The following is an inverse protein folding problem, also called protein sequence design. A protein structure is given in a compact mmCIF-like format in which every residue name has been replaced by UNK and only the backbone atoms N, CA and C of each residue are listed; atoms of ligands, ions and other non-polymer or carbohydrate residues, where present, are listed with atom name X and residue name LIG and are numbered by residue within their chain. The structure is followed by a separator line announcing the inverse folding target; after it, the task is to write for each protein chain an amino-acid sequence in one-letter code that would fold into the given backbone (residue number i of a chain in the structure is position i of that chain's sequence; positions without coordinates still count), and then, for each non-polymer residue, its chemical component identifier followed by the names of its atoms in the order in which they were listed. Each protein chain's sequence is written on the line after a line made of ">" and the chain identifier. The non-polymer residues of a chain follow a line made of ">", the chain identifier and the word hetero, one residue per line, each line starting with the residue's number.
data_IF_384745574002
#
_entry.id   IF_384745574002
#
_cell.length_a   1.000
_cell.length_b   1.000
_cell.length_c   1.000
_cell.angle_alpha   90.00
_cell.angle_beta   90.00
_cell.angle_gamma   90.00
#
_symmetry.space_group_name_H-M   'P 1'
#
loop_
_entity.id
_entity.type
_entity.pdbx_description
1 polymer ?
#
# COMPACT_ATOMS: atom_id res chain seq x y z
N UNK A 1 60.84 63.19 49.86
CA UNK A 1 60.19 61.90 50.54
C UNK A 1 59.24 61.77 50.58
N UNK A 2 58.04 61.21 50.80
CA UNK A 2 56.73 60.65 50.74
C UNK A 2 56.26 60.97 49.04
N UNK A 3 55.53 60.38 48.47
CA UNK A 3 55.37 58.88 48.85
C UNK A 3 54.73 58.41 47.38
N UNK A 4 55.26 57.79 46.58
CA UNK A 4 55.19 57.30 45.51
C UNK A 4 53.51 56.06 45.58
N UNK A 5 52.01 56.94 45.44
CA UNK A 5 50.83 56.69 45.70
C UNK A 5 50.86 55.02 44.33
N UNK A 6 50.77 53.60 45.00
CA UNK A 6 51.06 52.92 44.70
C UNK A 6 49.46 53.09 42.90
N UNK A 7 49.86 53.57 42.05
CA UNK A 7 49.32 53.48 40.98
C UNK A 7 48.55 51.27 40.68
N UNK A 8 47.39 51.24 41.49
CA UNK A 8 46.86 49.44 41.14
C UNK A 8 45.72 50.19 39.81
N UNK A 9 46.52 49.00 38.66
CA UNK A 9 45.92 49.38 37.28
C UNK A 9 44.12 48.65 37.46
N UNK A 10 43.00 49.59 38.00
CA UNK A 10 42.16 48.84 37.88
C UNK A 10 41.44 48.15 36.21
N UNK A 11 41.75 46.73 36.63
CA UNK A 11 41.39 46.23 35.47
C UNK A 11 40.15 46.28 34.66
N UNK A 12 39.97 46.96 33.58
CA UNK A 12 38.40 47.39 33.36
C UNK A 12 37.81 45.85 33.39
N UNK A 13 36.88 45.90 33.59
CA UNK A 13 35.78 44.86 33.79
C UNK A 13 35.39 44.64 32.66
N UNK A 14 35.85 43.33 32.42
CA UNK A 14 35.64 42.40 30.89
C UNK A 14 34.41 42.87 30.14
N UNK A 15 34.19 43.51 29.29
CA UNK A 15 32.95 43.29 28.49
C UNK A 15 31.70 42.41 28.66
N UNK A 16 30.86 42.55 29.86
CA UNK A 16 29.76 41.36 29.45
C UNK A 16 29.08 41.46 28.41
N UNK A 17 29.18 40.84 27.27
CA UNK A 17 28.63 40.72 25.84
C UNK A 17 27.76 39.81 25.74
N UNK A 18 26.53 40.55 26.19
CA UNK A 18 25.21 39.37 26.57
C UNK A 18 24.74 39.55 25.12
N UNK A 19 24.87 38.38 24.63
CA UNK A 19 24.32 37.16 23.15
C UNK A 19 22.71 37.37 23.48
N UNK A 20 22.43 38.16 23.11
CA UNK A 20 20.48 38.92 22.67
C UNK A 20 20.70 36.98 21.76
N UNK A 21 19.28 36.22 22.14
CA UNK A 21 19.05 35.10 21.65
C UNK A 21 18.58 35.60 20.32
N UNK A 22 19.22 34.45 19.34
CA UNK A 22 18.64 35.03 17.75
C UNK A 22 16.84 35.00 17.49
N UNK A 23 16.64 36.57 16.90
CA UNK A 23 15.21 36.51 16.86
C UNK A 23 14.65 35.41 15.34
N UNK A 24 15.01 34.22 15.22
CA UNK A 24 14.48 33.53 14.09
C UNK A 24 12.99 32.79 14.09
N UNK A 25 12.53 32.84 15.75
CA UNK A 25 11.21 31.94 15.62
C UNK A 25 10.20 33.29 15.77
N UNK A 26 10.66 34.53 15.87
CA UNK A 26 9.58 35.68 15.90
C UNK A 26 8.74 36.17 15.02
N UNK A 27 9.52 36.07 13.56
CA UNK A 27 8.89 36.32 12.27
C UNK A 27 7.91 35.24 12.12
N UNK A 28 8.44 33.94 12.06
CA UNK A 28 7.41 32.92 12.08
C UNK A 28 5.90 32.84 12.92
N UNK A 29 6.28 33.52 13.84
CA UNK A 29 4.73 33.62 14.97
C UNK A 29 4.20 34.67 14.47
N UNK A 30 4.46 36.01 13.68
CA UNK A 30 4.23 37.17 13.61
C UNK A 30 3.18 36.32 12.26
N UNK A 31 3.71 35.80 11.29
CA UNK A 31 2.50 35.09 10.13
C UNK A 31 1.64 33.88 10.91
N UNK A 32 2.39 32.96 11.33
CA UNK A 32 1.15 32.09 12.11
C UNK A 32 0.15 33.32 12.87
N UNK A 33 0.39 34.40 13.62
CA UNK A 33 -0.78 35.15 14.56
C UNK A 33 -1.38 35.90 13.60
N UNK A 34 -1.23 36.04 12.11
CA UNK A 34 -2.15 36.66 11.38
C UNK A 34 -3.29 36.18 10.73
N UNK A 35 -4.47 37.18 11.13
CA UNK A 35 -5.85 36.84 11.03
C UNK A 35 -6.11 35.80 9.74
N UNK A 36 -5.87 36.68 8.85
CA UNK A 36 -5.75 36.04 7.24
C UNK A 36 -5.06 34.62 6.92
N UNK A 37 -3.98 34.88 7.50
CA UNK A 37 -3.32 33.48 7.43
C UNK A 37 -4.12 32.64 8.02
N UNK A 38 -4.42 32.71 9.16
CA UNK A 38 -4.89 31.83 9.70
C UNK A 38 -6.47 31.30 9.03
N UNK A 39 -7.40 32.31 8.49
CA UNK A 39 -8.50 32.01 7.77
C UNK A 39 -8.25 31.35 6.28
N UNK A 40 -7.03 31.35 5.81
CA UNK A 40 -6.86 31.10 4.70
C UNK A 40 -6.58 29.35 4.76
N UNK A 41 -5.20 29.37 5.42
CA UNK A 41 -4.95 27.84 6.28
C UNK A 41 -6.13 27.24 6.58
N UNK A 42 -7.25 27.95 7.66
CA UNK A 42 -8.64 27.00 7.59
C UNK A 42 -9.40 26.42 6.52
N UNK A 43 -9.60 27.62 5.95
CA UNK A 43 -9.98 27.34 4.58
C UNK A 43 -9.78 26.42 3.93
N UNK A 44 -8.38 26.41 3.23
CA UNK A 44 -7.40 25.89 2.70
C UNK A 44 -7.96 24.32 3.17
N UNK A 45 -7.43 24.33 4.70
CA UNK A 45 -7.54 22.43 5.33
C UNK A 45 -9.25 22.37 5.35
N UNK A 46 -10.21 23.10 5.14
CA UNK A 46 -11.70 22.84 4.77
C UNK A 46 -11.62 22.02 3.50
N UNK A 47 -11.24 22.90 2.26
CA UNK A 47 -11.10 22.01 0.90
C UNK A 47 -10.17 21.13 0.79
N UNK A 48 -9.39 20.84 1.57
CA UNK A 48 -8.37 19.69 1.18
C UNK A 48 -8.71 18.08 2.60
N UNK A 49 -9.26 18.63 3.47
CA UNK A 49 -9.77 17.79 4.35
C UNK A 49 -11.02 17.32 4.20
N UNK A 50 -12.34 18.48 4.39
CA UNK A 50 -13.51 18.10 4.49
C UNK A 50 -14.35 18.49 2.74
N UNK A 51 -13.83 18.82 1.68
CA UNK A 51 -14.12 18.67 0.57
C UNK A 51 -13.63 17.54 -0.10
N UNK A 52 -14.04 16.54 -0.28
CA UNK A 52 -13.61 15.01 -1.66
C UNK A 52 -12.45 14.87 -1.82
N UNK A 53 -11.14 15.87 -1.51
CA UNK A 53 -10.04 15.02 -1.73
C UNK A 53 -9.56 13.86 -0.54
N UNK A 54 -10.13 13.04 0.35
CA UNK A 54 -9.96 12.56 1.31
C UNK A 54 -8.82 11.69 0.44
N UNK A 55 -7.56 11.92 0.82
CA UNK A 55 -6.86 10.71 0.33
C UNK A 55 -6.98 9.24 0.72
N UNK A 56 -7.45 8.91 1.65
CA UNK A 56 -7.74 7.79 2.06
C UNK A 56 -8.69 7.17 1.18
N UNK A 57 -9.70 8.04 0.39
CA UNK A 57 -10.90 7.39 0.11
C UNK A 57 -10.39 7.05 -1.35
N UNK A 58 -9.29 8.13 -2.10
CA UNK A 58 -8.55 8.08 -3.07
C UNK A 58 -7.49 6.53 -3.13
N UNK A 59 -6.92 6.14 -2.48
CA UNK A 59 -6.04 4.83 -2.04
C UNK A 59 -7.07 3.97 -2.15
N UNK A 60 -7.94 4.04 -1.67
CA UNK A 60 -9.14 2.75 -1.48
C UNK A 60 -9.89 2.45 -3.03
N UNK A 61 -10.25 4.07 -3.35
CA UNK A 61 -10.48 4.09 -5.08
C UNK A 61 -9.58 3.11 -6.08
N UNK A 62 -8.54 3.42 -5.63
CA UNK A 62 -7.22 2.52 -6.43
C UNK A 62 -7.02 1.30 -6.27
N UNK A 63 -7.42 0.89 -5.45
CA UNK A 63 -7.04 -0.49 -5.10
C UNK A 63 -8.19 -1.66 -4.82
N UNK A 64 -9.61 -0.76 -5.14
CA UNK A 64 -10.52 -1.40 -5.99
C UNK A 64 -10.31 -1.39 -7.07
N UNK A 65 -10.47 -0.67 -8.00
CA UNK A 65 -10.21 -0.58 -9.23
C UNK A 65 -8.85 -1.10 -9.97
N UNK A 66 -7.74 -1.64 -9.05
CA UNK A 66 -6.82 -2.85 -9.05
C UNK A 66 -6.99 -4.01 -9.22
N UNK A 67 -7.57 -4.20 -8.00
CA UNK A 67 -8.77 -5.31 -8.06
C UNK A 67 -9.92 -5.97 -9.12
N UNK A 68 -10.46 -4.64 -9.66
CA UNK A 68 -11.98 -5.22 -10.54
C UNK A 68 -10.51 -5.56 -11.75
N UNK A 69 -9.78 -4.44 -12.26
CA UNK A 69 -8.70 -4.97 -13.54
C UNK A 69 -8.21 -6.32 -13.81
N UNK A 70 -7.55 -7.07 -12.16
CA UNK A 70 -6.65 -8.37 -11.99
C UNK A 70 -8.12 -9.13 -12.23
N UNK A 71 -9.44 -9.03 -11.86
CA UNK A 71 -10.21 -9.68 -11.79
C UNK A 71 -11.18 -9.92 -13.12
N UNK A 72 -10.90 -8.75 -14.13
CA UNK A 72 -11.26 -8.62 -15.59
C UNK A 72 -10.35 -9.23 -16.54
N UNK A 73 -9.10 -9.51 -16.18
CA UNK A 73 -8.09 -10.33 -16.73
C UNK A 73 -7.68 -11.33 -16.61
N UNK A 74 -8.05 -11.98 -15.53
CA UNK A 74 -8.64 -13.49 -15.25
C UNK A 74 -10.01 -13.64 -15.88
N UNK A 75 -11.34 -13.05 -15.77
CA UNK A 75 -11.84 -13.74 -16.70
C UNK A 75 -11.82 -13.55 -17.94
N UNK A 76 -11.05 -13.12 -18.50
CA UNK A 76 -10.56 -12.76 -20.02
C UNK A 76 -9.96 -13.93 -19.92
N UNK A 77 -8.99 -14.56 -19.41
CA UNK A 77 -7.85 -15.35 -19.96
C UNK A 77 -8.86 -16.62 -20.03
N UNK A 78 -10.08 -17.12 -18.90
CA UNK A 78 -11.04 -18.24 -18.53
C UNK A 78 -11.69 -18.19 -20.25
N UNK A 79 -12.12 -16.92 -20.42
CA UNK A 79 -12.95 -16.99 -21.81
C UNK A 79 -12.17 -17.24 -22.90
N UNK A 80 -10.93 -17.29 -23.16
CA UNK A 80 -10.33 -17.65 -24.21
C UNK A 80 -10.19 -19.26 -24.12
N UNK A 81 -9.62 -20.04 -23.31
CA UNK A 81 -9.74 -20.96 -22.49
C UNK A 81 -11.29 -21.92 -22.84
N UNK A 82 -12.43 -21.54 -22.63
CA UNK A 82 -13.16 -21.86 -22.56
C UNK A 82 -14.09 -22.10 -24.41
N UNK A 83 -13.47 -20.86 -24.85
CA UNK A 83 -13.72 -20.65 -26.27
C UNK A 83 -13.15 -21.48 -27.06
N UNK A 84 -11.56 -21.75 -26.70
CA UNK A 84 -10.91 -23.19 -27.18
C UNK A 84 -11.56 -24.43 -27.40
N UNK A 85 -11.69 -24.63 -25.78
CA UNK A 85 -12.64 -25.62 -25.71
C UNK A 85 -14.02 -26.00 -26.26
N UNK A 86 -14.87 -24.86 -26.22
CA UNK A 86 -16.14 -24.99 -27.11
C UNK A 86 -15.48 -25.29 -28.20
N UNK A 87 -14.88 -24.59 -29.47
CA UNK A 87 -14.60 -25.18 -30.95
C UNK A 87 -13.85 -26.59 -30.70
N UNK A 88 -12.59 -26.94 -30.13
CA UNK A 88 -12.76 -28.22 -29.86
C UNK A 88 -13.80 -29.53 -29.72
N UNK A 89 -14.39 -28.67 -28.81
CA UNK A 89 -15.51 -29.71 -28.88
C UNK A 89 -16.80 -29.34 -29.86
N UNK A 90 -16.86 -28.41 -31.10
CA UNK A 90 -17.39 -28.64 -32.06
C UNK A 90 -16.52 -29.53 -32.95
N UNK A 91 -15.70 -29.69 -33.30
CA UNK A 91 -14.96 -30.32 -34.45
C UNK A 91 -14.80 -31.46 -33.93
N UNK A 92 -14.60 -31.74 -32.67
CA UNK A 92 -13.98 -33.23 -32.56
C UNK A 92 -14.70 -33.93 -31.53
N UNK A 93 -15.56 -34.66 -31.98
CA UNK A 93 -16.31 -35.98 -30.87
C UNK A 93 -15.70 -37.00 -30.05
N UNK A 94 -13.99 -36.71 -30.45
CA UNK A 94 -13.27 -37.52 -29.37
C UNK A 94 -12.98 -36.44 -28.06
N UNK A 95 -12.90 -35.35 -28.50
CA UNK A 95 -12.50 -34.14 -27.36
C UNK A 95 -13.41 -33.99 -26.33
N UNK A 96 -14.24 -34.36 -26.70
CA UNK A 96 -15.65 -34.64 -25.96
C UNK A 96 -15.84 -35.48 -24.62
N UNK A 97 -15.45 -36.58 -25.56
CA UNK A 97 -15.35 -38.00 -24.75
C UNK A 97 -14.35 -38.07 -23.66
N UNK A 98 -12.83 -37.36 -24.06
CA UNK A 98 -11.94 -36.81 -23.17
C UNK A 98 -12.04 -35.81 -22.15
N UNK A 99 -12.63 -34.43 -22.84
CA UNK A 99 -13.62 -33.94 -21.45
C UNK A 99 -14.39 -34.25 -20.46
N UNK A 100 -15.51 -35.33 -20.84
CA UNK A 100 -16.16 -36.31 -20.06
C UNK A 100 -15.72 -36.90 -19.04
N UNK A 101 -15.07 -37.51 -19.60
CA UNK A 101 -13.84 -37.92 -18.66
C UNK A 101 -12.79 -37.76 -17.70
N UNK A 102 -12.44 -36.66 -18.06
CA UNK A 102 -11.34 -36.23 -17.47
C UNK A 102 -11.86 -35.06 -16.21
N UNK A 103 -12.65 -34.29 -17.11
CA UNK A 103 -13.23 -33.04 -16.03
C UNK A 103 -14.57 -33.34 -14.99
N UNK A 104 -15.40 -34.73 -15.73
CA UNK A 104 -16.47 -34.57 -14.97
C UNK A 104 -16.96 -36.03 -14.60
N UNK A 105 -15.57 -36.76 -15.01
CA UNK A 105 -15.69 -38.30 -14.73
C UNK A 105 -17.04 -38.61 -15.15
N UNK A 106 -17.39 -38.73 -16.26
CA UNK A 106 -18.15 -39.60 -16.78
C UNK A 106 -17.93 -41.00 -16.99
N UNK A 107 -19.00 -41.82 -17.09
CA UNK A 107 -19.08 -43.28 -17.54
C UNK A 107 -20.01 -43.55 -18.43
N UNK A 108 -19.60 -44.75 -19.52
CA UNK A 108 -20.64 -45.22 -20.27
C UNK A 108 -21.65 -46.12 -19.51
N UNK A 109 -22.61 -46.12 -19.77
CA UNK A 109 -23.41 -47.39 -18.97
C UNK A 109 -23.13 -48.76 -19.07
N UNK A 110 -22.30 -48.88 -19.50
CA UNK A 110 -21.99 -50.33 -19.53
C UNK A 110 -20.05 -50.50 -19.31
N UNK A 111 -19.77 -49.87 -18.35
CA UNK A 111 -18.58 -49.33 -18.40
C UNK A 111 -18.02 -49.15 -16.39
N UNK A 112 -17.54 -50.55 -16.27
CA UNK A 112 -17.67 -50.36 -14.67
C UNK A 112 -16.37 -49.87 -14.19
N UNK A 113 -15.91 -48.84 -13.58
CA UNK A 113 -14.99 -47.90 -12.38
C UNK A 113 -14.44 -49.34 -11.77
N UNK A 114 -13.21 -49.54 -11.23
CA UNK A 114 -12.17 -49.92 -10.43
C UNK A 114 -11.33 -48.85 -9.91
N UNK A 115 -11.88 -48.29 -8.55
CA UNK A 115 -11.08 -47.71 -8.00
C UNK A 115 -10.05 -49.11 -7.28
N UNK A 116 -8.74 -49.13 -7.40
CA UNK A 116 -7.49 -49.34 -6.74
C UNK A 116 -6.71 -48.56 -5.46
N UNK A 117 -7.39 -49.55 -4.41
CA UNK A 117 -6.32 -48.99 -2.68
C UNK A 117 -4.72 -49.34 -3.91
N UNK A 118 -3.67 -48.06 -3.56
CA UNK A 118 -2.23 -48.69 -3.68
C UNK A 118 -2.17 -48.79 -2.84
N UNK A 119 -1.69 -50.46 -2.35
CA UNK A 119 -1.57 -51.14 -0.91
C UNK A 119 -0.16 -50.57 -0.53
N UNK A 120 0.62 -50.05 -1.27
CA UNK A 120 1.78 -48.99 -0.98
C UNK A 120 1.90 -47.93 -0.22
N UNK A 121 0.33 -47.20 0.17
CA UNK A 121 0.47 -46.42 1.11
C UNK A 121 0.17 -47.33 2.72
N UNK A 122 -0.12 -48.18 2.59
CA UNK A 122 -0.18 -48.87 3.83
C UNK A 122 1.02 -49.52 4.78
N UNK A 123 1.82 -49.49 3.65
CA UNK A 123 3.28 -49.78 4.19
C UNK A 123 3.79 -49.20 4.71
N UNK A 124 4.05 -47.57 4.80
CA UNK A 124 4.76 -46.44 5.15
C UNK A 124 4.07 -46.10 6.35
N UNK A 125 3.26 -46.45 6.98
CA UNK A 125 2.56 -46.00 7.87
C UNK A 125 2.99 -46.95 9.05
N UNK A 126 2.58 -48.23 8.63
CA UNK A 126 3.63 -49.29 9.37
C UNK A 126 5.23 -49.48 10.00
N UNK A 127 5.59 -48.41 9.65
CA UNK A 127 7.35 -48.42 9.60
C UNK A 127 7.40 -46.55 10.40
#
# INVERSE_FOLDING_TARGET
>A
MEEFVDFVPEKEPARVVHKRPRKALSKISRFLTNRFFLATVGFAAIMLFLDKNDLFTTIERHRELNGLELSKEHYNKELVDLHKIKTDLETNPATIEKLAREKYKMKRDNEDIFLTEDNNTKLKQAE
#
